data_IF_780394380297
#
_entry.id   IF_780394380297
#
_cell.length_a   1.000
_cell.length_b   1.000
_cell.length_c   1.000
_cell.angle_alpha   90.00
_cell.angle_beta   90.00
_cell.angle_gamma   90.00
#
_symmetry.space_group_name_H-M   'P 1'
#
loop_
_entity.id
_entity.type
_entity.pdbx_description
1 polymer ?
#
# COMPACT_ATOMS: atom_id res chain seq x y z
N UNK A 1 1.77 -2.88 23.17
CA UNK A 1 2.86 -2.56 21.42
C UNK A 1 3.85 -3.11 21.96
N UNK A 2 4.03 -3.78 20.60
CA UNK A 2 4.79 -4.95 19.94
C UNK A 2 5.85 -4.32 19.09
N UNK A 3 6.78 -4.12 19.76
CA UNK A 3 8.27 -3.54 18.31
C UNK A 3 9.06 -3.95 17.99
N UNK A 4 9.02 -4.81 16.51
CA UNK A 4 9.40 -5.63 16.39
C UNK A 4 10.05 -5.15 14.98
N UNK A 5 11.75 -5.51 14.32
CA UNK A 5 12.60 -5.19 13.88
C UNK A 5 12.54 -5.81 12.31
N UNK A 6 12.40 -4.63 11.19
CA UNK A 6 12.82 -5.62 9.66
C UNK A 6 13.81 -5.39 9.10
N UNK A 7 14.75 -5.69 8.12
CA UNK A 7 15.53 -5.24 7.57
C UNK A 7 15.31 -4.15 6.17
N UNK A 8 15.47 -3.18 6.54
CA UNK A 8 15.32 -2.12 5.46
C UNK A 8 16.34 -2.33 4.64
N UNK A 9 15.96 -2.23 3.05
CA UNK A 9 16.46 -2.78 2.46
C UNK A 9 17.52 -1.59 2.06
N UNK A 10 18.40 -1.08 1.68
CA UNK A 10 19.45 0.22 1.49
C UNK A 10 19.83 1.05 3.04
N UNK A 11 19.82 0.91 4.04
CA UNK A 11 19.79 1.18 5.41
C UNK A 11 20.06 -0.16 6.13
N UNK A 12 21.44 0.58 6.87
CA UNK A 12 21.84 -0.06 8.20
C UNK A 12 21.00 -0.29 9.27
N UNK A 13 20.09 0.84 9.25
CA UNK A 13 18.91 0.88 10.56
C UNK A 13 17.93 -0.11 10.23
N UNK A 14 17.52 -1.09 11.23
CA UNK A 14 16.71 -1.58 11.18
C UNK A 14 15.58 -0.48 11.34
N UNK A 15 14.44 -0.95 10.24
CA UNK A 15 13.23 -0.89 9.95
C UNK A 15 12.52 -1.14 11.57
N UNK A 16 12.29 -0.49 12.47
CA UNK A 16 11.70 -0.38 13.52
C UNK A 16 10.15 0.08 13.88
N UNK A 17 9.39 -1.52 13.57
CA UNK A 17 7.94 -1.57 13.42
C UNK A 17 7.30 -1.26 14.29
N UNK A 18 6.37 -0.40 14.85
CA UNK A 18 5.61 -0.23 16.44
C UNK A 18 4.07 -0.45 15.75
N UNK A 19 4.29 -1.73 15.97
CA UNK A 19 2.58 -2.34 15.92
C UNK A 19 1.86 -2.67 16.94
N UNK A 20 0.10 -2.79 17.04
CA UNK A 20 -0.64 -3.54 17.96
C UNK A 20 -0.57 -5.15 17.52
N UNK A 21 -0.11 -5.42 16.22
CA UNK A 21 -0.07 -6.54 15.78
C UNK A 21 1.22 -7.28 16.66
N UNK A 22 1.02 -8.70 16.49
CA UNK A 22 1.99 -9.77 16.67
C UNK A 22 2.69 -9.79 15.69
N UNK A 23 4.29 -10.11 15.24
CA UNK A 23 5.31 -10.50 13.90
C UNK A 23 4.19 -11.77 13.24
N UNK A 24 3.53 -12.80 14.21
CA UNK A 24 2.87 -14.05 13.15
C UNK A 24 1.50 -12.95 12.64
N UNK A 25 0.73 -12.34 13.37
CA UNK A 25 -0.57 -11.71 12.78
C UNK A 25 0.02 -10.83 11.58
N UNK A 26 0.70 -10.28 11.82
CA UNK A 26 1.74 -9.82 10.44
C UNK A 26 1.69 -10.35 9.19
N UNK A 27 2.65 -11.67 9.41
CA UNK A 27 2.86 -12.70 8.81
C UNK A 27 2.19 -13.17 8.23
N UNK A 28 0.80 -13.36 8.98
CA UNK A 28 -0.39 -14.11 8.38
C UNK A 28 -1.15 -13.16 7.74
N UNK A 29 -1.53 -11.79 7.68
CA UNK A 29 -1.81 -11.04 6.68
C UNK A 29 -1.40 -10.40 5.60
N UNK A 30 0.35 -10.52 5.75
CA UNK A 30 1.19 -10.61 4.52
C UNK A 30 0.74 -12.09 3.85
N UNK A 31 1.01 -13.39 4.25
CA UNK A 31 0.66 -14.54 3.67
C UNK A 31 -0.72 -14.39 2.62
N UNK A 32 -1.82 -13.77 3.28
CA UNK A 32 -3.03 -13.62 2.26
C UNK A 32 -2.87 -12.91 1.09
N UNK A 33 -2.38 -11.65 1.61
CA UNK A 33 -2.26 -10.25 1.09
C UNK A 33 -1.47 -11.00 -0.60
N UNK A 34 -0.17 -11.51 -0.70
CA UNK A 34 0.82 -12.07 -1.39
C UNK A 34 0.00 -13.17 -2.21
N UNK A 35 -1.23 -13.46 -1.81
CA UNK A 35 -1.80 -14.31 -2.89
C UNK A 35 -2.35 -13.67 -4.07
N UNK A 36 -2.44 -12.43 -3.69
CA UNK A 36 -3.23 -11.77 -4.69
C UNK A 36 -2.10 -11.26 -5.67
N UNK A 37 -0.65 -11.05 -5.60
CA UNK A 37 0.30 -10.78 -6.41
C UNK A 37 -0.01 -11.75 -7.16
N UNK A 38 -0.19 -12.88 -7.18
CA UNK A 38 -0.05 -13.88 -8.29
C UNK A 38 -0.69 -13.76 -9.61
N UNK A 39 -1.86 -13.30 -9.30
CA UNK A 39 -3.21 -13.21 -9.94
C UNK A 39 -3.18 -11.74 -10.93
N UNK A 40 -2.49 -11.05 -10.01
CA UNK A 40 -2.15 -9.10 -10.70
C UNK A 40 -1.00 -8.65 -11.84
N UNK A 41 -1.58 -8.82 -12.76
CA UNK A 41 -0.27 -8.32 -13.83
C UNK A 41 0.11 -7.06 -13.51
N UNK A 42 -0.71 -6.24 -12.78
CA UNK A 42 0.13 -5.06 -12.01
C UNK A 42 0.92 -4.77 -10.78
N UNK A 43 0.82 -5.93 -10.22
CA UNK A 43 1.74 -6.27 -8.60
C UNK A 43 1.46 -5.24 -7.56
N UNK A 44 0.36 -4.89 -7.95
CA UNK A 44 -0.63 -4.19 -6.75
C UNK A 44 -1.22 -4.57 -6.12
N UNK A 45 -1.57 -4.54 -4.84
CA UNK A 45 -2.13 -4.67 -3.67
C UNK A 45 -3.61 -3.76 -3.57
N UNK A 46 -4.74 -4.73 -3.85
CA UNK A 46 -6.17 -3.98 -3.56
C UNK A 46 -6.60 -4.48 -2.08
N UNK A 47 -6.84 -3.25 -1.10
CA UNK A 47 -7.48 -3.60 -0.05
C UNK A 47 -8.69 -2.63 0.58
N UNK A 48 -9.63 -3.61 0.93
CA UNK A 48 -10.71 -3.21 1.19
C UNK A 48 -10.22 -1.54 2.48
N UNK A 49 -10.90 -0.78 2.28
CA UNK A 49 -10.55 0.36 3.33
C UNK A 49 -10.96 0.25 4.32
N UNK A 50 -11.79 -0.34 4.97
CA UNK A 50 -12.02 -1.10 6.39
C UNK A 50 -11.15 -2.19 6.78
N UNK A 51 -9.74 -2.90 6.07
CA UNK A 51 -8.54 -3.42 6.45
C UNK A 51 -8.14 -2.48 6.86
N UNK A 52 -7.68 -1.51 5.50
CA UNK A 52 -6.51 -0.96 5.92
C UNK A 52 -6.78 0.78 7.04
N UNK A 53 -7.89 0.89 7.33
CA UNK A 53 -8.34 1.60 8.46
C UNK A 53 -7.86 0.70 10.01
N UNK A 54 -7.99 -0.74 9.96
CA UNK A 54 -8.11 -1.49 11.00
C UNK A 54 -6.34 -1.57 11.43
N UNK A 55 -5.49 -1.06 10.07
CA UNK A 55 -4.54 -1.50 10.42
C UNK A 55 -3.37 -0.27 10.64
N UNK A 56 -2.86 -0.16 11.83
CA UNK A 56 -1.55 0.79 12.73
C UNK A 56 -0.95 1.40 11.43
N UNK A 57 0.41 2.29 11.68
CA UNK A 57 0.66 2.78 11.10
C UNK A 57 1.99 1.39 10.87
N UNK A 58 2.71 1.00 12.15
CA UNK A 58 3.89 -0.19 11.74
C UNK A 58 3.03 -1.13 10.82
N UNK A 59 2.00 -1.85 10.69
CA UNK A 59 1.56 -2.87 10.21
C UNK A 59 1.24 -2.40 8.93
N UNK A 60 1.17 -1.09 8.51
CA UNK A 60 1.26 -0.34 7.27
C UNK A 60 2.29 -0.48 6.56
N UNK A 61 3.45 -0.07 7.96
CA UNK A 61 4.53 0.05 7.22
C UNK A 61 5.21 -1.36 6.74
N UNK A 62 5.08 -2.69 7.72
CA UNK A 62 5.35 -3.77 7.45
C UNK A 62 5.05 -4.14 6.34
N UNK A 63 3.61 -4.10 6.08
CA UNK A 63 3.23 -4.53 4.59
C UNK A 63 3.83 -3.98 3.58
N UNK A 64 3.62 -2.35 3.22
CA UNK A 64 4.42 -1.71 2.49
C UNK A 64 5.85 -2.19 2.06
N UNK A 65 7.16 -2.15 3.23
CA UNK A 65 7.61 -3.01 3.08
C UNK A 65 8.30 -4.18 2.46
N UNK A 66 7.16 -5.44 2.54
CA UNK A 66 7.40 -6.81 2.11
C UNK A 66 6.70 -5.88 0.35
N UNK A 67 5.62 -5.70 0.01
CA UNK A 67 5.60 -5.45 -1.17
C UNK A 67 6.58 -4.73 -1.91
N UNK A 68 7.25 -3.92 -1.47
CA UNK A 68 8.48 -3.16 -1.48
C UNK A 68 10.08 -4.35 -1.81
N UNK A 69 9.87 -5.15 -1.37
CA UNK A 69 10.88 -5.88 -1.49
C UNK A 69 10.55 -6.86 -2.61
N UNK A 70 9.16 -7.29 -2.63
CA UNK A 70 9.07 -8.08 -3.56
C UNK A 70 8.84 -7.95 -5.42
N UNK A 71 8.69 -6.86 -5.05
CA UNK A 71 8.40 -5.75 -6.44
C UNK A 71 9.93 -5.18 -6.81
N UNK A 72 10.64 -4.79 -5.80
CA UNK A 72 12.17 -4.38 -6.12
C UNK A 72 11.80 -2.48 -6.20
N UNK A 73 10.80 -2.43 -5.90
CA UNK A 73 10.63 -0.61 -6.18
C UNK A 73 10.19 0.16 -5.12
N UNK A 74 9.85 1.57 -4.79
CA UNK A 74 9.43 1.99 -3.62
C UNK A 74 7.97 2.42 -3.92
N UNK A 75 7.02 1.93 -3.15
CA UNK A 75 5.89 1.57 -2.63
C UNK A 75 4.82 2.78 -2.22
N UNK A 76 3.53 3.07 -2.24
CA UNK A 76 2.61 4.20 -1.91
C UNK A 76 1.42 3.97 -1.30
N UNK A 77 0.68 4.06 -0.20
CA UNK A 77 -0.91 3.59 -0.19
C UNK A 77 -1.58 5.09 -0.72
N UNK A 78 -2.53 4.40 -1.59
CA UNK A 78 -3.24 5.61 -2.52
C UNK A 78 -4.82 5.14 -2.40
N UNK A 79 -5.34 5.84 -1.17
CA UNK A 79 -6.98 5.75 -1.19
C UNK A 79 -7.76 5.91 -2.19
N UNK A 80 -8.48 5.12 -2.83
CA UNK A 80 -9.55 5.10 -4.17
C UNK A 80 -10.66 6.78 -3.64
N UNK A 81 -10.35 7.51 -4.46
CA UNK A 81 -10.94 8.71 -4.67
C UNK A 81 -12.35 8.77 -5.59
N UNK A 82 -12.72 7.87 -6.39
CA UNK A 82 -13.67 7.87 -7.06
C UNK A 82 -15.00 7.30 -6.34
N UNK A 83 -15.06 6.98 -4.94
CA UNK A 83 -16.16 6.59 -4.49
C UNK A 83 -16.16 5.15 -3.42
N UNK A 84 -15.33 4.15 -3.94
CA UNK A 84 -15.34 3.06 -3.00
C UNK A 84 -14.44 2.83 -2.19
N UNK A 85 -14.88 2.02 -1.39
CA UNK A 85 -13.98 2.29 0.16
C UNK A 85 -13.04 1.08 -0.34
N UNK A 86 -11.82 1.65 -0.58
CA UNK A 86 -10.41 0.69 -1.34
C UNK A 86 -9.19 1.19 -0.93
N UNK A 87 -8.35 0.78 -0.59
CA UNK A 87 -6.90 1.38 -0.81
C UNK A 87 -5.90 0.36 -1.71
N UNK A 88 -5.21 1.15 -2.74
CA UNK A 88 -4.15 0.44 -3.50
C UNK A 88 -2.88 0.87 -2.78
N UNK A 89 -2.26 -0.43 -2.74
CA UNK A 89 -1.07 -0.36 -2.57
C UNK A 89 0.33 -0.93 -4.01
N UNK A 90 1.39 0.25 -4.03
CA UNK A 90 1.81 -0.14 -5.06
C UNK A 90 2.64 0.60 -5.40
N UNK A 91 3.40 0.07 -6.26
CA UNK A 91 4.22 1.55 -7.16
C UNK A 91 3.65 2.68 -7.86
N UNK A 92 4.47 3.56 -7.51
CA UNK A 92 3.15 5.30 -8.03
C UNK A 92 3.19 5.10 -9.73
N UNK A 93 4.74 4.25 -10.28
CA UNK A 93 4.17 4.65 -11.87
C UNK A 93 3.71 3.64 -11.88
N UNK A 94 3.15 2.34 -11.34
CA UNK A 94 1.92 1.05 -12.00
C UNK A 94 0.69 2.18 -11.38
N UNK A 95 0.54 2.82 -10.27
CA UNK A 95 -0.58 3.07 -10.22
C UNK A 95 -0.92 4.52 -11.33
N UNK A 96 -0.05 5.00 -11.79
CA UNK A 96 -0.29 6.38 -12.62
C UNK A 96 -0.40 6.05 -13.94
N UNK A 97 -0.20 4.98 -14.29
CA UNK A 97 -0.03 3.67 -15.47
C UNK A 97 -1.43 4.19 -15.92
N UNK A 98 -2.18 4.24 -17.42
CA UNK A 98 -3.44 4.39 -18.01
C UNK A 98 -4.48 5.43 -17.68
N UNK A 99 -5.54 5.01 -16.74
CA UNK A 99 -6.36 5.93 -16.74
C UNK A 99 -6.20 6.24 -15.27
N UNK A 100 -5.27 6.23 -14.64
CA UNK A 100 -5.44 6.42 -13.23
C UNK A 100 -4.68 8.04 -13.08
N UNK A 101 -4.82 8.55 -12.05
CA UNK A 101 -4.05 10.15 -11.44
C UNK A 101 -3.90 9.94 -9.97
N UNK A 102 -2.31 9.34 -9.62
CA UNK A 102 -2.58 10.45 -8.42
C UNK A 102 -2.08 11.62 -7.98
N UNK A 103 -3.58 12.14 -6.81
CA UNK A 103 -3.43 13.29 -6.08
C UNK A 103 -2.73 13.54 -5.03
N UNK A 104 -2.51 14.58 -4.48
CA UNK A 104 -1.99 14.27 -3.07
C UNK A 104 -2.45 15.88 -3.13
N UNK A 105 -3.71 15.70 -2.29
CA UNK A 105 -4.54 17.04 -1.66
C UNK A 105 -3.73 17.27 -0.42
N UNK A 106 -3.23 18.56 -0.28
CA UNK A 106 -2.69 19.82 1.05
C UNK A 106 -3.79 19.23 2.19
N UNK A 107 -3.02 18.61 2.89
CA UNK A 107 -3.63 17.98 4.66
C UNK A 107 -3.84 16.20 4.34
N UNK A 108 -3.89 15.51 3.12
CA UNK A 108 -3.98 14.42 2.97
C UNK A 108 -2.42 13.84 3.49
N UNK A 109 -2.73 12.70 4.74
CA UNK A 109 -1.78 12.05 5.22
C UNK A 109 -1.09 10.73 3.78
N UNK A 110 -2.05 10.61 2.96
CA UNK A 110 -2.05 9.78 2.47
C UNK A 110 -2.52 10.11 0.27
N UNK A 111 -1.62 9.74 -0.77
CA UNK A 111 -1.93 10.37 -1.71
C UNK A 111 -3.42 9.60 -2.32
N UNK A 112 -4.23 10.43 -3.20
CA UNK A 112 -5.66 9.92 -3.49
C UNK A 112 -5.65 9.25 -5.27
N UNK A 113 -5.98 8.01 -5.43
CA UNK A 113 -6.31 7.75 -6.57
C UNK A 113 -7.57 7.73 -6.96
N UNK A 114 -7.50 8.74 -8.60
CA UNK A 114 -8.74 8.91 -8.83
C UNK A 114 -8.46 8.30 -10.50
N UNK A 115 -9.60 8.06 -11.07
CA UNK A 115 -9.49 8.21 -12.26
C UNK A 115 -9.74 9.41 -13.29
N UNK A 116 -8.60 9.67 -13.93
CA UNK A 116 -8.42 11.08 -14.77
C UNK A 116 -9.56 11.09 -15.42
N UNK A 117 -10.35 12.15 -15.66
CA UNK A 117 -11.57 12.64 -15.90
C UNK A 117 -11.55 12.21 -17.36
N UNK A 118 -11.46 11.02 -18.07
CA UNK A 118 -11.77 11.15 -19.41
C UNK A 118 -12.37 12.21 -20.20
N UNK A 119 -11.20 12.46 -21.27
CA UNK A 119 -11.85 13.55 -22.13
C UNK A 119 -13.50 13.44 -22.30
N UNK A 120 -14.70 13.94 -22.04
CA UNK A 120 -15.58 13.60 -22.40
C UNK A 120 -16.01 13.90 -23.28
N UNK A 121 -15.74 13.06 -24.57
CA UNK A 121 -16.42 13.34 -26.23
C UNK A 121 -17.91 14.54 -25.93
N UNK A 122 -17.77 15.74 -26.31
CA UNK A 122 -18.64 16.49 -26.22
C UNK A 122 -19.79 16.30 -27.66
#
# INVERSE_FOLDING_TARGET
MSSFTGAAVGSSAAAQYNSVFSPDQLASMWANLQGQLKDSATKNLILQGTFYRSLDQGAKAYIAHKLMNEIGEPVLFALDGNGADLCYLGAPRLLNVGAGMLVNFTGASEAIWVMRPSQVPG
#
